data_IF_135239901504
#
_entry.id   IF_135239901504
#
_cell.length_a   1.000
_cell.length_b   1.000
_cell.length_c   1.000
_cell.angle_alpha   90.00
_cell.angle_beta   90.00
_cell.angle_gamma   90.00
#
_symmetry.space_group_name_H-M   'P 1'
#
loop_
_entity.id
_entity.type
_entity.pdbx_description
1 polymer ?
#
# COMPACT_ATOMS: atom_id res chain seq x y z
N UNK A 1 4.16 -24.00 -28.17
CA UNK A 1 5.18 -23.01 -28.27
C UNK A 1 6.55 -23.17 -27.89
N UNK A 2 7.50 -22.85 -28.10
CA UNK A 2 9.04 -23.46 -27.26
C UNK A 2 9.04 -22.58 -26.18
N UNK A 3 9.45 -23.46 -25.67
CA UNK A 3 9.50 -23.25 -24.07
C UNK A 3 9.98 -21.97 -23.50
N UNK A 4 10.95 -21.22 -24.18
CA UNK A 4 11.25 -20.20 -24.05
C UNK A 4 10.17 -18.90 -24.27
N UNK A 5 9.14 -19.39 -25.48
CA UNK A 5 8.26 -18.26 -25.66
C UNK A 5 7.18 -18.36 -24.61
N UNK A 6 7.11 -19.32 -23.73
CA UNK A 6 6.19 -19.52 -22.51
C UNK A 6 6.57 -18.97 -21.60
N UNK A 7 8.38 -19.17 -21.19
CA UNK A 7 8.38 -18.22 -20.26
C UNK A 7 8.69 -16.79 -20.19
N UNK A 8 8.71 -16.36 -21.57
CA UNK A 8 8.81 -14.76 -21.70
C UNK A 8 7.46 -13.92 -21.56
N UNK A 9 6.45 -14.75 -21.94
CA UNK A 9 4.48 -14.51 -21.72
C UNK A 9 4.77 -14.89 -20.36
N UNK A 10 5.00 -14.98 -19.53
CA UNK A 10 4.53 -15.71 -18.47
C UNK A 10 5.45 -14.45 -17.12
N UNK A 11 6.49 -14.12 -17.44
CA UNK A 11 6.63 -12.90 -17.06
C UNK A 11 6.40 -11.31 -17.42
N UNK A 12 6.07 -11.20 -18.76
CA UNK A 12 4.92 -10.36 -18.85
C UNK A 12 3.79 -10.23 -18.23
N UNK A 13 2.99 -11.04 -18.49
CA UNK A 13 1.61 -11.63 -17.06
C UNK A 13 1.98 -11.35 -15.78
N UNK A 14 2.97 -11.51 -15.24
CA UNK A 14 3.58 -11.35 -13.98
C UNK A 14 3.81 -10.03 -13.81
N UNK A 15 4.48 -9.18 -14.66
CA UNK A 15 4.87 -7.49 -15.00
C UNK A 15 3.61 -6.92 -14.81
N UNK A 16 2.13 -7.05 -15.57
CA UNK A 16 1.26 -6.87 -15.27
C UNK A 16 0.44 -7.21 -14.18
N UNK A 17 0.36 -7.80 -13.70
CA UNK A 17 -0.06 -8.95 -12.57
C UNK A 17 0.31 -7.90 -11.38
N UNK A 18 1.76 -7.53 -11.09
CA UNK A 18 2.62 -7.10 -9.85
C UNK A 18 1.79 -5.23 -10.19
N UNK A 19 2.08 -4.68 -11.08
CA UNK A 19 1.92 -3.71 -11.93
C UNK A 19 -0.06 -2.97 -11.78
N UNK A 20 -1.06 -4.56 -11.34
CA UNK A 20 -2.08 -4.09 -10.99
C UNK A 20 -2.27 -4.43 -9.56
N UNK A 21 -1.67 -5.22 -8.87
CA UNK A 21 -1.41 -5.49 -7.34
C UNK A 21 -0.83 -4.13 -6.52
N UNK A 22 0.12 -3.39 -7.33
CA UNK A 22 0.82 -1.79 -6.96
C UNK A 22 -0.15 -1.05 -7.17
N UNK A 23 -1.21 -0.65 -7.77
CA UNK A 23 -2.47 0.25 -8.15
C UNK A 23 -3.39 0.04 -7.26
N UNK A 24 -3.61 -1.76 -6.95
CA UNK A 24 -4.20 -1.62 -5.12
C UNK A 24 -4.37 -1.15 -4.40
N UNK A 25 -2.87 -0.93 -3.95
CA UNK A 25 -2.24 -0.25 -3.66
C UNK A 25 -2.67 1.21 -2.22
N UNK A 26 -2.99 1.94 -3.77
CA UNK A 26 -3.40 3.27 -3.71
C UNK A 26 -5.15 3.30 -2.94
N UNK A 27 -5.81 2.03 -3.21
CA UNK A 27 -7.35 2.23 -2.49
C UNK A 27 -7.02 1.69 -1.33
N UNK A 28 -6.08 1.14 -0.45
CA UNK A 28 -5.52 0.89 0.66
C UNK A 28 -5.55 -0.89 0.41
N UNK A 29 -5.77 -1.32 -0.54
CA UNK A 29 -5.56 -3.00 -0.37
C UNK A 29 -3.57 -3.34 0.28
N UNK A 30 -3.57 -4.54 0.13
CA UNK A 30 -2.00 -4.95 0.40
C UNK A 30 -1.55 -5.43 -0.73
N UNK A 31 -1.30 -4.61 -1.65
CA UNK A 31 -0.64 -4.88 -2.66
C UNK A 31 0.19 -5.07 -3.08
N UNK A 32 1.52 -4.73 -1.93
CA UNK A 32 2.76 -5.23 -1.86
C UNK A 32 3.06 -6.78 -1.49
N UNK A 33 1.58 -7.52 -0.29
CA UNK A 33 1.74 -8.66 -0.08
C UNK A 33 0.99 -9.22 -1.71
N UNK A 34 0.50 -9.00 -2.08
CA UNK A 34 0.00 -9.76 -3.52
C UNK A 34 0.89 -9.68 -4.50
N UNK A 35 2.20 -8.52 -4.65
CA UNK A 35 3.16 -8.90 -5.44
C UNK A 35 4.25 -9.80 -4.86
N UNK A 36 4.13 -10.36 -3.84
CA UNK A 36 5.44 -11.14 -3.46
C UNK A 36 4.34 -12.42 -3.63
N UNK A 37 3.04 -12.63 -3.17
CA UNK A 37 2.69 -13.93 -3.64
C UNK A 37 2.54 -14.55 -5.04
N UNK A 38 2.73 -13.41 -5.95
CA UNK A 38 2.14 -13.51 -7.46
C UNK A 38 3.59 -13.90 -7.78
N UNK A 39 4.54 -13.32 -7.49
CA UNK A 39 6.36 -13.46 -7.29
C UNK A 39 6.74 -14.90 -7.10
N UNK A 40 5.66 -15.62 -5.82
CA UNK A 40 5.88 -16.90 -5.14
C UNK A 40 5.52 -18.05 -6.12
N UNK A 41 4.38 -17.40 -6.66
CA UNK A 41 3.50 -18.33 -7.76
C UNK A 41 4.68 -18.34 -9.13
N UNK A 42 4.96 -17.73 -9.32
CA UNK A 42 6.00 -17.35 -10.80
C UNK A 42 6.91 -18.19 -10.13
N UNK A 43 7.80 -18.25 -9.10
CA UNK A 43 8.92 -18.81 -8.74
C UNK A 43 8.98 -20.29 -8.81
N UNK A 44 7.24 -20.94 -8.20
CA UNK A 44 7.01 -22.08 -8.14
C UNK A 44 7.22 -22.66 -9.77
N UNK A 45 6.25 -21.92 -10.24
CA UNK A 45 5.90 -22.34 -12.32
C UNK A 45 6.71 -22.29 -12.98
N UNK A 46 7.51 -21.21 -13.10
CA UNK A 46 8.62 -20.71 -13.81
C UNK A 46 10.23 -20.30 -13.05
N UNK A 47 10.37 -21.67 -12.65
CA UNK A 47 11.79 -21.07 -11.68
C UNK A 47 12.74 -21.10 -12.77
N UNK A 48 13.77 -20.50 -12.12
CA UNK A 48 14.92 -19.64 -12.96
C UNK A 48 15.31 -21.23 -13.83
N UNK A 49 15.78 -20.82 -15.15
CA UNK A 49 16.53 -22.19 -15.97
C UNK A 49 17.57 -21.19 -16.38
N UNK A 50 18.25 -20.37 -16.05
CA UNK A 50 19.29 -19.32 -16.97
C UNK A 50 18.97 -18.09 -16.67
N UNK A 51 18.57 -17.70 -18.03
CA UNK A 51 18.68 -16.10 -18.35
C UNK A 51 17.30 -15.43 -18.31
N UNK A 52 15.99 -16.51 -17.94
CA UNK A 52 14.72 -16.18 -17.40
C UNK A 52 14.45 -17.06 -16.67
N UNK A 53 13.28 -16.39 -15.46
CA UNK A 53 12.20 -17.21 -14.52
C UNK A 53 13.16 -16.36 -13.08
N UNK A 54 12.59 -17.05 -11.91
CA UNK A 54 12.55 -16.44 -10.67
C UNK A 54 13.31 -17.56 -9.73
N UNK A 55 14.40 -16.95 -8.63
CA UNK A 55 14.69 -17.75 -7.76
C UNK A 55 14.04 -17.24 -6.48
N UNK A 56 14.01 -17.99 -5.22
CA UNK A 56 12.98 -18.07 -4.37
C UNK A 56 13.69 -16.88 -3.64
N UNK A 57 15.03 -16.76 -3.82
CA UNK A 57 15.82 -14.98 -3.22
C UNK A 57 15.00 -14.08 -3.06
N UNK A 58 14.35 -13.97 -4.83
CA UNK A 58 13.64 -12.76 -4.85
C UNK A 58 12.34 -12.26 -4.21
N UNK A 59 11.90 -13.32 -4.17
CA UNK A 59 10.81 -13.66 -3.10
C UNK A 59 10.42 -12.99 -1.91
N UNK A 60 12.06 -13.60 -0.91
CA UNK A 60 12.55 -13.31 0.05
C UNK A 60 13.29 -11.92 0.01
N UNK A 61 13.74 -11.03 -0.92
CA UNK A 61 13.56 -9.79 -0.77
C UNK A 61 12.41 -8.87 -0.85
N UNK A 62 11.46 -9.30 -1.93
CA UNK A 62 10.25 -8.51 -1.70
C UNK A 62 9.54 -8.68 -0.72
N UNK A 63 9.27 -10.03 0.08
CA UNK A 63 8.93 -9.93 1.34
C UNK A 63 9.35 -9.29 2.38
N UNK A 64 10.65 -8.78 2.27
CA UNK A 64 11.69 -8.24 3.06
C UNK A 64 11.08 -6.75 3.03
N UNK A 65 11.08 -6.22 1.59
CA UNK A 65 10.29 -5.03 1.09
C UNK A 65 9.04 -4.68 1.65
N UNK A 66 8.37 -5.71 1.43
CA UNK A 66 6.39 -5.84 1.54
C UNK A 66 6.35 -5.42 3.36
N UNK A 67 7.60 -6.00 4.15
CA UNK A 67 7.74 -5.37 5.41
C UNK A 67 7.44 -4.41 5.94
N UNK A 68 9.06 -3.95 5.16
CA UNK A 68 9.41 -2.35 5.53
C UNK A 68 8.35 -1.19 4.98
N UNK A 69 7.53 -1.83 4.15
CA UNK A 69 6.77 -1.19 3.70
C UNK A 69 5.49 -0.82 4.14
N UNK A 70 5.10 -2.16 5.15
CA UNK A 70 3.87 -1.97 6.38
C UNK A 70 4.26 -1.41 7.27
N UNK A 71 5.55 -1.60 8.22
CA UNK A 71 6.40 -0.77 9.05
C UNK A 71 5.99 0.73 8.99
N UNK A 72 6.44 1.25 7.55
CA UNK A 72 6.78 2.66 7.15
C UNK A 72 5.41 3.15 7.36
N UNK A 73 4.44 2.58 6.38
CA UNK A 73 3.11 3.05 6.98
C UNK A 73 2.39 3.39 8.03
N UNK A 74 2.48 2.27 8.55
CA UNK A 74 1.85 2.27 10.34
C UNK A 74 2.88 3.12 10.64
N UNK A 75 3.83 2.97 11.10
CA UNK A 75 4.74 4.09 12.47
C UNK A 75 4.72 5.38 11.69
N UNK A 76 4.80 5.61 10.53
CA UNK A 76 4.31 7.35 10.01
C UNK A 76 2.62 7.81 10.35
N UNK A 77 1.72 7.25 10.45
CA UNK A 77 0.73 7.25 10.98
C UNK A 77 0.38 7.55 12.42
N UNK A 78 1.15 6.48 13.01
CA UNK A 78 1.02 5.85 14.31
C UNK A 78 2.35 7.26 15.20
N UNK A 79 3.28 7.50 14.55
CA UNK A 79 3.80 8.99 15.30
C UNK A 79 3.80 9.68 15.41
N UNK A 80 3.09 10.21 14.27
CA UNK A 80 2.17 11.91 14.11
C UNK A 80 1.25 11.71 15.15
N UNK A 81 0.38 10.83 15.06
CA UNK A 81 -0.55 11.07 16.09
C UNK A 81 -0.10 10.69 17.46
N UNK A 82 0.91 9.76 17.77
CA UNK A 82 1.31 9.57 19.18
C UNK A 82 1.78 11.59 19.44
N UNK A 83 2.70 11.89 18.69
CA UNK A 83 3.63 13.15 18.88
C UNK A 83 2.35 14.18 19.38
N UNK A 84 1.15 14.28 18.78
CA UNK A 84 -0.15 15.15 18.90
C UNK A 84 -0.80 14.61 20.36
N UNK A 85 -0.22 13.31 20.68
CA UNK A 85 -1.22 13.04 22.15
C UNK A 85 -2.35 11.71 21.48
N UNK A 86 -2.78 11.07 20.26
CA UNK A 86 -3.11 10.68 20.30
C UNK A 86 -2.71 8.80 21.09
N UNK A 87 -4.37 8.47 21.11
CA UNK A 87 -4.47 7.05 21.84
C UNK A 87 -4.36 5.76 20.89
N UNK A 88 -4.15 4.59 21.69
CA UNK A 88 -4.61 3.72 20.58
C UNK A 88 -5.72 3.40 20.27
N UNK A 89 -7.01 3.83 20.73
CA UNK A 89 -8.34 4.16 20.52
C UNK A 89 -8.08 4.79 19.07
N UNK A 90 -7.82 6.08 19.06
CA UNK A 90 -7.66 6.97 17.93
C UNK A 90 -7.32 6.52 17.10
N UNK A 91 -6.26 5.66 17.36
CA UNK A 91 -5.20 5.04 16.21
C UNK A 91 -6.26 3.98 15.26
N UNK A 92 -6.91 2.84 15.86
CA UNK A 92 -8.01 1.89 15.62
C UNK A 92 -8.91 2.62 14.68
N UNK A 93 -9.64 3.42 15.41
CA UNK A 93 -10.50 4.20 14.21
C UNK A 93 -10.38 4.86 13.31
N UNK A 94 -9.07 5.74 12.95
CA UNK A 94 -8.21 6.33 12.43
C UNK A 94 -8.15 5.53 11.09
N UNK A 95 -7.37 4.16 11.41
CA UNK A 95 -7.22 3.37 10.17
C UNK A 95 -8.24 2.46 9.67
N UNK A 96 -9.57 2.17 10.41
CA UNK A 96 -10.76 1.79 9.87
C UNK A 96 -11.60 3.39 9.24
N UNK A 97 -11.20 4.61 9.46
CA UNK A 97 -11.51 5.55 8.37
C UNK A 97 -10.64 6.06 7.54
N UNK A 98 -9.68 5.48 7.05
CA UNK A 98 -8.81 5.94 6.10
C UNK A 98 -9.06 4.21 5.35
N UNK A 99 -9.37 3.46 5.56
CA UNK A 99 -10.07 2.27 4.47
C UNK A 99 -11.11 2.76 3.89
N UNK A 100 -12.12 3.35 4.94
CA UNK A 100 -13.94 3.73 4.41
C UNK A 100 -13.82 5.00 3.22
N UNK A 101 -12.42 5.87 3.93
CA UNK A 101 -12.08 6.81 3.31
C UNK A 101 -11.86 6.65 1.98
N UNK A 102 -10.57 5.45 1.44
CA UNK A 102 -9.94 5.60 0.50
C UNK A 102 -10.99 4.93 -0.41
N UNK A 103 -11.92 4.16 -0.26
CA UNK A 103 -12.43 3.55 -1.02
C UNK A 103 -13.62 4.46 -1.37
N UNK A 104 -14.30 5.74 -0.40
CA UNK A 104 -15.43 6.23 -1.11
C UNK A 104 -14.57 7.35 -1.90
N UNK A 105 -13.43 8.06 -1.55
CA UNK A 105 -12.80 8.83 -1.77
C UNK A 105 -12.40 8.43 -3.61
N UNK A 106 -11.93 7.55 -3.42
CA UNK A 106 -11.54 6.97 -5.57
C UNK A 106 -12.88 6.64 -6.09
N UNK A 107 -14.24 6.59 -5.47
CA UNK A 107 -15.52 6.87 -6.33
C UNK A 107 -15.88 8.14 -6.49
N UNK A 108 -15.67 8.91 -5.86
CA UNK A 108 -15.50 10.56 -5.62
C UNK A 108 -14.92 11.36 -6.88
N UNK A 109 -13.65 10.54 -6.83
CA UNK A 109 -12.87 10.95 -8.06
C UNK A 109 -13.23 10.67 -9.67
N UNK A 110 -14.37 10.04 -10.13
CA UNK A 110 -14.51 9.25 -11.26
C UNK A 110 -14.70 10.08 -12.53
N UNK A 111 -15.05 11.75 -12.56
CA UNK A 111 -14.71 12.48 -13.27
C UNK A 111 -13.63 11.87 -14.32
N UNK A 112 -12.64 12.29 -13.40
CA UNK A 112 -11.49 11.81 -14.60
C UNK A 112 -10.65 10.39 -13.55
N UNK A 113 -10.82 9.60 -14.83
CA UNK A 113 -10.33 7.83 -14.85
C UNK A 113 -8.96 8.15 -14.18
N UNK A 114 -8.29 6.92 -13.40
CA UNK A 114 -7.51 6.64 -12.84
C UNK A 114 -6.56 7.92 -11.87
N UNK A 115 -6.03 9.27 -12.39
CA UNK A 115 -5.70 9.86 -11.49
C UNK A 115 -7.09 10.67 -10.64
N UNK A 116 -8.01 10.90 -10.97
CA UNK A 116 -8.85 11.14 -10.21
C UNK A 116 -9.42 10.19 -8.92
N UNK A 117 -9.41 9.11 -9.51
CA UNK A 117 -9.42 7.88 -8.80
C UNK A 117 -8.20 7.98 -7.73
N UNK A 118 -7.22 7.63 -7.93
CA UNK A 118 -5.81 8.04 -7.46
C UNK A 118 -5.76 8.75 -6.03
N UNK A 119 -6.46 10.10 -6.36
CA UNK A 119 -5.83 11.41 -6.24
C UNK A 119 -6.99 11.33 -5.00
N UNK A 120 -8.24 10.85 -5.18
CA UNK A 120 -9.58 10.79 -4.47
C UNK A 120 -9.37 9.90 -3.19
N UNK A 121 -8.51 8.71 -3.37
CA UNK A 121 -8.25 7.61 -2.66
C UNK A 121 -7.49 7.97 -1.63
N UNK A 122 -6.25 8.61 -1.96
CA UNK A 122 -5.82 9.40 -0.78
C UNK A 122 -6.17 10.30 -0.15
N UNK A 123 -6.88 11.57 -0.70
CA UNK A 123 -7.65 12.41 0.03
C UNK A 123 -8.34 12.04 0.81
N UNK A 124 -9.60 10.76 0.54
CA UNK A 124 -10.43 9.82 1.70
C UNK A 124 -9.66 9.27 1.81
N UNK A 125 -8.49 8.97 2.59
CA UNK A 125 -8.11 8.18 3.36
C UNK A 125 -7.40 8.75 4.54
N UNK A 126 -7.04 10.09 3.59
CA UNK A 126 -6.71 11.37 4.77
C UNK A 126 -7.58 11.78 5.64
N UNK A 127 -8.53 12.21 4.82
CA UNK A 127 -9.99 12.39 5.81
C UNK A 127 -10.51 11.67 6.84
N UNK A 128 -10.85 10.41 6.04
CA UNK A 128 -11.27 9.30 7.16
C UNK A 128 -10.36 8.99 8.36
N UNK A 129 -8.69 9.40 8.37
CA UNK A 129 -7.98 9.20 9.03
C UNK A 129 -8.01 10.56 9.95
N UNK A 130 -8.22 11.23 9.67
CA UNK A 130 -8.87 12.28 10.38
C UNK A 130 -9.91 11.89 11.67
N UNK A 131 -11.26 11.51 10.48
CA UNK A 131 -12.31 11.61 10.93
C UNK A 131 -12.76 10.34 11.82
N UNK A 132 -11.79 9.21 11.98
CA UNK A 132 -11.75 8.57 12.61
C UNK A 132 -10.78 8.95 13.86
N UNK A 133 -9.61 9.05 14.02
CA UNK A 133 -9.22 9.63 14.84
C UNK A 133 -9.79 10.52 15.98
N UNK A 134 -10.73 11.61 14.84
CA UNK A 134 -10.98 12.73 16.24
C UNK A 134 -12.30 11.69 17.05
N UNK A 135 -13.42 11.10 16.57
CA UNK A 135 -14.00 10.13 16.69
C UNK A 135 -13.65 9.60 17.91
N UNK A 136 -12.56 8.50 17.75
CA UNK A 136 -12.44 7.67 18.55
C UNK A 136 -11.38 8.83 19.78
N UNK A 137 -10.94 9.73 19.80
CA UNK A 137 -10.56 10.79 20.57
C UNK A 137 -12.00 11.42 21.74
N UNK A 138 -12.77 11.96 20.71
CA UNK A 138 -14.20 11.75 21.49
C UNK A 138 -14.69 11.36 22.38
N UNK A 139 -14.72 10.03 22.08
CA UNK A 139 -14.88 9.02 23.21
C UNK A 139 -13.80 8.69 24.61
N UNK A 140 -12.50 9.14 24.56
CA UNK A 140 -12.24 9.58 25.45
C UNK A 140 -12.47 10.77 26.44
N UNK A 141 -13.33 11.56 25.90
CA UNK A 141 -13.60 12.95 26.51
C UNK A 141 -13.01 14.22 26.15
N UNK A 142 -11.87 13.86 25.32
CA UNK A 142 -10.83 15.11 24.54
C UNK A 142 -11.64 16.52 24.38
N UNK A 143 -11.00 17.26 24.68
CA UNK A 143 -11.48 18.50 24.05
C UNK A 143 -11.47 18.72 22.40
N UNK A 144 -11.96 19.42 21.66
CA UNK A 144 -12.42 19.75 20.41
C UNK A 144 -11.03 20.01 19.81
N UNK A 145 -10.05 20.71 20.45
CA UNK A 145 -8.86 21.62 20.27
C UNK A 145 -8.16 20.28 19.87
N UNK A 146 -7.52 19.83 20.89
CA UNK A 146 -6.63 18.05 20.84
C UNK A 146 -7.35 17.05 19.75
N UNK A 147 -8.88 16.83 19.67
CA UNK A 147 -9.54 15.77 18.73
C UNK A 147 -8.85 16.33 17.30
N UNK A 148 -8.93 17.74 17.07
CA UNK A 148 -8.05 17.94 15.94
C UNK A 148 -6.58 18.36 15.77
N UNK A 149 -6.40 18.49 16.56
CA UNK A 149 -4.84 18.51 16.33
C UNK A 149 -4.15 16.84 16.55
N UNK A 150 -4.89 15.46 16.68
CA UNK A 150 -4.65 14.70 16.69
C UNK A 150 -4.95 13.89 15.48
N UNK A 151 -6.57 14.18 14.94
CA UNK A 151 -6.95 14.23 13.67
C UNK A 151 -5.68 14.47 12.59
N UNK A 152 -5.37 15.25 12.68
CA UNK A 152 -4.85 16.72 11.73
C UNK A 152 -3.18 15.27 11.27
N UNK A 153 -3.00 15.23 12.56
CA UNK A 153 -1.42 14.39 12.79
C UNK A 153 -1.80 13.28 12.07
N UNK A 154 -2.67 12.19 12.13
CA UNK A 154 -3.07 11.00 11.90
C UNK A 154 -3.51 11.52 10.13
N UNK A 155 -3.88 12.09 9.83
CA UNK A 155 -4.04 12.48 8.30
C UNK A 155 -2.82 12.82 7.47
N UNK A 156 -1.89 13.37 8.05
CA UNK A 156 -0.96 13.70 7.51
C UNK A 156 0.04 12.46 7.32
N UNK A 157 0.17 11.75 8.43
CA UNK A 157 0.74 10.31 8.78
C UNK A 157 0.06 9.69 7.59
N UNK A 158 -1.22 9.65 7.32
CA UNK A 158 -1.21 8.35 6.66
C UNK A 158 -0.78 9.00 4.78
N UNK A 159 -1.08 10.06 4.91
CA UNK A 159 -0.51 10.78 3.48
C UNK A 159 1.09 10.03 3.21
N UNK A 160 2.10 10.17 3.89
CA UNK A 160 3.40 9.97 4.34
C UNK A 160 3.37 8.74 3.96
N UNK A 161 2.73 7.85 4.81
CA UNK A 161 3.19 6.39 5.34
C UNK A 161 2.40 5.89 3.97
N UNK A 162 1.36 6.38 3.02
CA UNK A 162 1.39 5.42 2.06
C UNK A 162 1.87 5.75 0.75
N UNK A 163 2.10 7.15 0.37
CA UNK A 163 3.62 7.31 -0.28
C UNK A 163 5.15 6.75 -0.26
N UNK A 164 5.27 6.32 0.95
CA UNK A 164 6.45 5.80 0.91
C UNK A 164 6.29 4.52 0.92
N UNK A 165 4.76 3.45 0.68
CA UNK A 165 4.38 2.44 0.66
C UNK A 165 4.31 1.97 -0.95
N UNK A 166 3.98 3.17 -1.65
CA UNK A 166 3.63 3.27 -3.02
C UNK A 166 5.38 2.92 -3.77
N UNK A 167 6.11 4.15 -3.52
CA UNK A 167 7.39 4.01 -3.77
C UNK A 167 8.13 2.77 -3.42
N UNK A 168 7.91 2.35 -2.42
CA UNK A 168 8.16 0.73 -2.33
C UNK A 168 7.68 -0.44 -3.20
N UNK A 169 6.31 -0.34 -3.10
CA UNK A 169 5.66 -1.01 -4.35
C UNK A 169 6.11 -0.80 -5.62
N UNK A 170 5.98 -0.07 -6.12
CA UNK A 170 6.98 0.17 -7.01
C UNK A 170 8.12 -0.28 -7.67
N UNK A 171 9.28 0.11 -6.69
CA UNK A 171 10.58 -0.63 -6.57
C UNK A 171 10.23 -2.22 -6.37
N UNK A 172 9.52 -2.78 -6.14
CA UNK A 172 9.29 -4.24 -5.92
C UNK A 172 8.62 -4.72 -7.51
N UNK A 173 8.30 -3.94 -7.67
CA UNK A 173 7.62 -4.24 -10.11
C UNK A 173 8.22 -4.42 -9.85
N UNK A 174 9.43 -3.27 -9.80
CA UNK A 174 11.07 -3.13 -10.89
C UNK A 174 12.22 -4.24 -10.58
N UNK A 175 11.97 -4.46 -9.52
CA UNK A 175 13.04 -5.44 -8.86
C UNK A 175 12.05 -7.20 -9.29
N UNK A 176 11.12 -7.30 -9.21
CA UNK A 176 10.40 -8.35 -9.37
C UNK A 176 10.86 -9.06 -11.13
N UNK A 177 10.70 -7.58 -11.84
CA UNK A 177 10.30 -7.76 -13.12
C UNK A 177 12.12 -7.92 -13.62
N UNK A 178 13.06 -7.00 -12.78
CA UNK A 178 14.43 -7.16 -13.40
C UNK A 178 14.95 -8.71 -13.32
N UNK A 179 14.60 -9.19 -11.71
CA UNK A 179 15.16 -10.49 -11.85
C UNK A 179 14.79 -11.94 -12.42
N UNK A 180 13.44 -11.25 -13.25
CA UNK A 180 12.69 -12.44 -14.06
C UNK A 180 13.59 -12.47 -15.30
N UNK A 181 13.57 -11.12 -15.63
CA UNK A 181 14.31 -10.87 -17.14
C UNK A 181 15.91 -10.88 -17.58
N UNK A 182 16.78 -10.58 -16.42
CA UNK A 182 18.21 -9.92 -16.18
C UNK A 182 18.72 -11.27 -15.28
#
# INVERSE_FOLDING_TARGET
>A
MSSTALYIFAGIALCFANTTAWVGTWFGLPGTWVIVALTALACQFFPSTGSLGLGWTTVGVLAGMAVLGEIWETSAAAMLAKNAGGSRRGAAFSMLGAIAGSITGAFLGVPIPVFGSMIGAIAGAAGGAFAGAWIGEGQLGRTMVERVAIGKAAATGRVFGTIGKLLLGLAMVIVATAAYFF
#
